data_IF_257249819103
#
_entry.id   IF_257249819103
#
_cell.length_a   1.000
_cell.length_b   1.000
_cell.length_c   1.000
_cell.angle_alpha   90.00
_cell.angle_beta   90.00
_cell.angle_gamma   90.00
#
_symmetry.space_group_name_H-M   'P 1'
#
loop_
_entity.id
_entity.type
_entity.pdbx_description
1 polymer ?
#
# COMPACT_ATOMS: atom_id res chain seq x y z
N UNK A 1 9.00 27.70 -30.46
CA UNK A 1 9.34 27.35 -29.46
C UNK A 1 8.97 25.65 -29.27
N UNK A 2 10.13 25.30 -29.41
CA UNK A 2 9.48 23.38 -29.20
C UNK A 2 9.36 23.04 -28.19
N UNK A 3 8.62 22.46 -27.55
CA UNK A 3 8.13 22.05 -26.28
C UNK A 3 8.81 20.10 -26.69
N UNK A 4 9.60 19.79 -26.45
CA UNK A 4 10.77 18.53 -26.33
C UNK A 4 9.28 17.60 -25.49
N UNK A 5 8.90 16.50 -26.26
CA UNK A 5 8.43 15.48 -25.56
C UNK A 5 8.91 15.28 -24.44
N UNK A 6 8.59 14.97 -23.20
CA UNK A 6 9.62 14.22 -22.31
C UNK A 6 9.70 12.49 -22.34
N UNK A 7 11.42 12.30 -22.55
CA UNK A 7 11.63 10.81 -22.75
C UNK A 7 11.53 10.06 -21.95
N UNK A 8 11.33 8.47 -22.75
CA UNK A 8 10.52 7.73 -21.52
C UNK A 8 11.03 7.44 -20.65
N UNK A 9 12.67 7.44 -20.36
CA UNK A 9 13.33 7.39 -18.77
C UNK A 9 13.02 8.70 -18.47
N UNK A 10 12.80 9.92 -18.61
CA UNK A 10 12.18 11.15 -17.58
C UNK A 10 11.02 10.79 -17.03
N UNK A 11 9.86 9.90 -17.64
CA UNK A 11 8.76 10.06 -17.35
C UNK A 11 8.37 8.51 -16.17
N UNK A 12 9.68 7.51 -16.43
CA UNK A 12 10.23 6.25 -15.80
C UNK A 12 10.50 6.89 -14.30
N UNK A 13 11.61 7.62 -14.64
CA UNK A 13 11.81 8.10 -13.05
C UNK A 13 11.34 8.98 -12.57
N UNK A 14 10.07 9.99 -12.83
CA UNK A 14 9.21 10.90 -12.38
C UNK A 14 8.05 9.86 -12.06
N UNK A 15 7.52 8.84 -12.39
CA UNK A 15 6.60 7.63 -11.78
C UNK A 15 6.80 7.02 -11.06
N UNK A 16 8.58 6.28 -10.76
CA UNK A 16 9.31 6.00 -9.65
C UNK A 16 8.99 6.51 -8.54
N UNK A 17 9.33 7.69 -8.72
CA UNK A 17 9.23 8.99 -7.71
C UNK A 17 7.57 8.79 -7.07
N UNK A 18 6.88 8.88 -7.96
CA UNK A 18 5.28 9.14 -7.27
C UNK A 18 5.03 7.95 -6.62
N UNK A 19 5.55 6.78 -6.41
CA UNK A 19 4.77 5.69 -5.81
C UNK A 19 5.70 5.18 -4.81
N UNK A 20 6.91 5.46 -4.20
CA UNK A 20 7.85 5.68 -3.35
C UNK A 20 6.37 6.30 -2.07
N UNK A 21 6.24 7.84 -2.82
CA UNK A 21 5.24 8.85 -2.24
C UNK A 21 4.00 7.69 -1.69
N UNK A 22 3.49 7.26 -2.29
CA UNK A 22 1.85 6.40 -2.36
C UNK A 22 1.97 5.23 -0.49
N UNK A 23 3.14 4.46 -0.70
CA UNK A 23 3.08 3.70 0.26
C UNK A 23 3.89 4.64 1.91
N UNK A 24 4.29 5.79 1.55
CA UNK A 24 4.87 6.45 2.31
C UNK A 24 3.83 7.65 3.12
N UNK A 25 2.97 7.89 1.89
CA UNK A 25 1.86 8.88 2.15
C UNK A 25 0.69 8.85 2.96
N UNK A 26 0.47 7.66 3.55
CA UNK A 26 -0.06 7.72 4.99
C UNK A 26 0.25 8.28 5.73
N UNK A 27 0.94 9.32 5.96
CA UNK A 27 2.20 9.76 6.82
C UNK A 27 2.52 11.49 7.47
N UNK A 28 2.05 12.55 7.11
CA UNK A 28 1.88 14.10 7.15
C UNK A 28 0.59 14.61 7.68
N UNK A 29 0.11 15.01 8.81
CA UNK A 29 0.32 15.68 10.35
C UNK A 29 -0.87 16.00 10.93
N UNK A 30 -0.12 16.42 12.09
CA UNK A 30 -1.50 16.95 13.16
C UNK A 30 -0.06 17.83 13.79
N UNK A 31 0.03 19.31 13.28
CA UNK A 31 0.19 20.47 14.22
C UNK A 31 0.05 21.69 13.85
N UNK A 32 -1.05 22.37 14.73
CA UNK A 32 -1.46 23.58 15.23
C UNK A 32 -2.36 23.80 14.58
N UNK A 33 -3.34 24.00 15.49
CA UNK A 33 -4.07 25.70 15.64
C UNK A 33 -4.72 25.08 16.91
N UNK A 34 -4.11 25.97 18.34
CA UNK A 34 -5.16 26.39 19.20
C UNK A 34 -5.67 27.72 19.24
N UNK A 35 -7.06 28.00 18.97
CA UNK A 35 -7.78 29.12 19.37
C UNK A 35 -9.32 28.73 19.86
N UNK A 36 -9.34 28.69 21.04
CA UNK A 36 -10.93 28.96 21.38
C UNK A 36 -12.13 29.86 21.07
N UNK A 37 -12.64 29.33 20.45
CA UNK A 37 -14.45 30.57 19.88
C UNK A 37 -15.53 29.23 20.25
N UNK A 38 -15.85 29.66 21.47
CA UNK A 38 -16.66 28.75 21.91
C UNK A 38 -17.90 29.50 21.34
N UNK A 39 -18.81 28.83 20.55
CA UNK A 39 -20.28 28.72 19.97
C UNK A 39 -20.51 27.56 20.09
N UNK A 40 -21.51 27.47 21.03
CA UNK A 40 -22.60 26.58 21.72
C UNK A 40 -23.26 25.92 19.72
N UNK A 41 -23.56 25.04 19.52
CA UNK A 41 -23.90 24.11 18.07
C UNK A 41 -24.69 22.72 18.26
N UNK A 42 -25.49 22.79 18.98
CA UNK A 42 -26.43 21.18 18.68
C UNK A 42 -25.74 20.06 18.30
N UNK A 43 -26.43 18.60 19.56
CA UNK A 43 -26.13 17.24 18.98
C UNK A 43 -26.59 17.05 17.81
N UNK A 44 -25.23 17.05 16.61
CA UNK A 44 -25.30 16.63 15.58
C UNK A 44 -25.01 15.48 16.30
N UNK A 45 -25.73 13.66 16.02
CA UNK A 45 -24.95 12.49 16.18
C UNK A 45 -24.17 12.43 15.01
N UNK A 46 -23.16 12.67 14.72
CA UNK A 46 -21.89 12.51 14.11
C UNK A 46 -22.15 10.76 13.94
N UNK A 47 -22.34 10.12 12.53
CA UNK A 47 -22.09 8.87 12.50
C UNK A 47 -21.03 8.35 13.04
N UNK A 48 -21.28 7.24 14.15
CA UNK A 48 -20.09 6.85 14.77
C UNK A 48 -18.83 6.41 13.30
N UNK A 49 -17.61 6.44 13.83
CA UNK A 49 -16.84 6.65 12.59
C UNK A 49 -16.63 5.45 12.62
N UNK A 50 -16.42 4.33 11.56
CA UNK A 50 -16.94 3.02 11.85
C UNK A 50 -15.06 1.90 11.76
N UNK A 51 -15.27 1.14 12.32
CA UNK A 51 -14.20 0.59 13.40
C UNK A 51 -13.27 -0.33 11.79
N UNK A 52 -13.64 0.13 10.99
CA UNK A 52 -12.50 -0.29 10.11
C UNK A 52 -11.74 1.16 9.17
N UNK A 53 -12.18 2.37 9.50
CA UNK A 53 -11.60 3.40 8.73
C UNK A 53 -10.68 4.31 10.45
N UNK A 54 -11.35 4.03 11.35
CA UNK A 54 -10.49 4.08 12.63
C UNK A 54 -9.27 3.36 12.55
N UNK A 55 -8.75 1.93 12.07
CA UNK A 55 -8.29 1.46 12.30
C UNK A 55 -7.15 1.62 11.37
N UNK A 56 -7.42 1.94 9.97
CA UNK A 56 -6.59 2.71 8.90
C UNK A 56 -6.22 3.94 9.76
N UNK A 57 -7.03 4.97 10.06
CA UNK A 57 -6.62 6.73 10.51
C UNK A 57 -5.25 6.21 12.04
N UNK A 58 -5.85 4.89 12.89
CA UNK A 58 -4.53 4.51 13.94
C UNK A 58 -3.39 4.31 13.23
N UNK A 59 -3.19 3.30 11.89
CA UNK A 59 -2.48 2.79 11.58
C UNK A 59 -1.14 4.28 11.15
N UNK A 60 -1.87 4.84 10.09
CA UNK A 60 -1.75 5.81 9.13
C UNK A 60 -0.56 7.13 10.61
N UNK A 61 -1.65 7.20 11.58
CA UNK A 61 -1.12 7.82 12.30
C UNK A 61 0.35 7.59 13.01
N UNK A 62 0.59 6.35 13.36
CA UNK A 62 1.61 5.69 13.92
C UNK A 62 2.54 5.61 13.11
N UNK A 63 2.47 5.18 11.63
CA UNK A 63 3.41 5.47 10.10
C UNK A 63 3.84 6.69 10.69
N UNK A 64 2.82 8.16 10.47
CA UNK A 64 3.36 9.42 10.60
C UNK A 64 4.53 9.66 11.84
N UNK A 65 4.33 9.19 12.44
CA UNK A 65 5.03 9.53 14.29
C UNK A 65 6.25 9.14 13.70
N UNK A 66 6.38 7.83 12.92
CA UNK A 66 7.97 7.37 12.83
C UNK A 66 8.57 8.33 11.52
N UNK A 67 7.79 8.79 10.77
CA UNK A 67 8.26 9.75 9.66
C UNK A 67 8.61 10.55 10.38
N UNK A 68 7.87 11.40 11.09
CA UNK A 68 8.23 12.81 11.46
C UNK A 68 9.16 13.15 13.21
N UNK A 69 9.74 11.78 13.20
CA UNK A 69 10.47 12.03 14.30
C UNK A 69 11.67 11.92 13.72
N UNK A 70 12.06 13.41 14.27
CA UNK A 70 13.71 14.28 13.99
C UNK A 70 14.64 13.47 14.11
N UNK A 71 14.44 12.43 15.17
CA UNK A 71 15.95 11.70 15.48
C UNK A 71 16.02 10.47 14.64
N UNK A 72 15.16 10.20 14.22
CA UNK A 72 14.60 9.51 12.69
C UNK A 72 14.86 9.49 11.58
N UNK A 73 14.58 11.17 11.07
CA UNK A 73 14.98 11.85 9.80
C UNK A 73 16.36 11.39 9.42
N UNK A 74 17.56 11.24 9.97
CA UNK A 74 18.75 11.43 9.71
C UNK A 74 19.34 9.92 9.06
N UNK A 75 20.09 10.27 7.46
CA UNK A 75 20.55 9.20 7.08
C UNK A 75 20.84 8.10 7.54
N UNK A 76 22.01 8.61 8.57
CA UNK A 76 22.27 7.32 9.46
C UNK A 76 21.47 5.90 10.35
N UNK A 77 20.19 6.81 10.39
CA UNK A 77 18.98 6.49 10.94
C UNK A 77 18.19 5.61 10.13
N UNK A 78 18.44 5.58 9.07
CA UNK A 78 17.29 4.96 7.87
C UNK A 78 17.24 3.11 8.35
N UNK A 79 17.83 2.34 8.46
CA UNK A 79 18.11 1.13 9.38
C UNK A 79 16.96 1.10 10.10
N UNK A 80 17.02 2.31 11.02
CA UNK A 80 16.33 2.09 12.81
C UNK A 80 14.81 2.71 11.95
N UNK A 81 14.47 3.61 11.07
CA UNK A 81 13.37 3.96 10.91
C UNK A 81 12.62 3.03 9.77
N UNK A 82 13.35 2.01 9.05
CA UNK A 82 12.64 0.77 8.18
C UNK A 82 11.91 0.31 9.74
N UNK A 83 12.94 -0.49 10.31
CA UNK A 83 12.81 -1.64 11.22
C UNK A 83 11.58 -1.05 12.55
N UNK A 84 10.88 0.00 12.46
CA UNK A 84 9.88 0.90 13.39
C UNK A 84 8.89 1.00 12.36
N UNK A 85 9.02 0.90 10.79
CA UNK A 85 7.92 0.94 9.94
C UNK A 85 7.44 -0.40 9.73
N UNK A 86 8.64 -1.06 9.69
CA UNK A 86 7.84 -2.59 9.46
C UNK A 86 7.28 -3.21 10.79
N UNK A 87 7.58 -3.02 11.69
CA UNK A 87 6.92 -3.13 13.12
C UNK A 87 5.58 -2.84 13.15
N UNK A 88 5.52 -1.75 12.71
CA UNK A 88 3.79 -1.37 12.83
C UNK A 88 3.57 -1.76 11.39
N UNK A 89 3.76 -2.30 10.68
CA UNK A 89 2.81 -2.47 9.56
C UNK A 89 3.00 -3.77 9.46
N UNK A 90 4.21 -5.06 10.40
CA UNK A 90 3.67 -6.21 10.62
C UNK A 90 2.12 -6.67 11.34
N UNK A 91 1.67 -5.39 12.45
CA UNK A 91 0.76 -5.60 13.26
C UNK A 91 -0.74 -5.17 12.84
N UNK A 92 -0.79 -4.40 11.42
CA UNK A 92 -1.33 -3.82 10.98
C UNK A 92 -2.36 -4.90 9.61
N UNK A 93 -1.16 -5.42 9.00
CA UNK A 93 -1.56 -6.68 8.05
C UNK A 93 -2.00 -8.12 8.39
N UNK A 94 -2.79 -8.45 7.37
CA UNK A 94 -3.19 -9.97 7.24
C UNK A 94 -2.29 -10.52 6.35
N UNK A 95 -1.02 -10.57 6.41
CA UNK A 95 0.10 -11.09 5.40
C UNK A 95 -0.23 -12.90 4.64
N UNK A 96 -0.97 -13.67 5.84
CA UNK A 96 -1.53 -14.68 5.16
C UNK A 96 -2.87 -14.32 4.27
N UNK A 97 -3.70 -13.64 4.78
CA UNK A 97 -4.97 -13.37 4.00
C UNK A 97 -4.62 -12.63 2.52
N UNK A 98 -3.53 -11.76 2.00
CA UNK A 98 -2.83 -11.36 1.18
C UNK A 98 -2.10 -12.45 0.28
N UNK A 99 -1.11 -13.11 1.14
CA UNK A 99 -0.51 -13.92 0.49
C UNK A 99 -1.65 -15.76 -0.40
N UNK A 100 -2.36 -15.44 0.35
CA UNK A 100 -3.39 -16.42 0.50
C UNK A 100 -4.32 -16.37 -1.73
N UNK A 101 -4.81 -15.04 -1.29
CA UNK A 101 -5.18 -14.41 -2.33
C UNK A 101 -4.38 -14.24 -3.42
N UNK A 102 -2.95 -13.32 -3.01
CA UNK A 102 -1.72 -13.41 -4.30
C UNK A 102 -1.84 -15.09 -4.87
N UNK A 103 -1.87 -15.89 -3.74
CA UNK A 103 -1.21 -17.27 -4.46
C UNK A 103 -2.52 -17.91 -5.73
N UNK A 104 -3.62 -17.75 -5.01
CA UNK A 104 -5.08 -18.22 -5.64
C UNK A 104 -5.45 -19.44 -5.30
N UNK A 105 -5.88 -20.06 -6.86
CA UNK A 105 -6.27 -22.02 -6.76
C UNK A 105 -5.22 -22.39 -5.73
N UNK A 106 -3.92 -22.16 -6.21
CA UNK A 106 -2.89 -23.77 -5.42
C UNK A 106 -2.89 -23.46 -3.89
N UNK A 107 -3.22 -22.47 -3.55
CA UNK A 107 -3.00 -22.17 -1.63
C UNK A 107 -4.25 -23.61 -1.17
N UNK A 108 -5.17 -23.99 -1.90
CA UNK A 108 -6.12 -25.11 -1.02
C UNK A 108 -4.99 -26.68 -1.34
N UNK A 109 -4.23 -26.34 -2.40
CA UNK A 109 -3.59 -27.96 -2.85
C UNK A 109 -2.17 -28.24 -2.04
N UNK A 110 -1.71 -27.26 -1.37
CA UNK A 110 -0.57 -26.82 -0.65
C UNK A 110 -1.13 -27.14 0.96
N UNK A 111 -0.14 -27.70 1.73
CA UNK A 111 -0.34 -28.44 3.31
C UNK A 111 -0.04 -27.47 3.47
N UNK A 112 0.36 -27.07 5.61
CA UNK A 112 -0.08 -25.86 6.36
C UNK A 112 1.81 -25.46 6.37
N UNK A 113 2.75 -26.63 6.32
CA UNK A 113 4.04 -26.38 6.24
C UNK A 113 4.13 -25.32 5.07
N UNK A 114 3.90 -25.89 4.08
CA UNK A 114 3.97 -24.65 2.49
C UNK A 114 3.49 -23.30 2.41
N UNK A 115 2.16 -23.32 3.03
CA UNK A 115 1.57 -22.51 3.39
C UNK A 115 2.28 -21.16 4.25
N UNK A 116 2.64 -21.98 5.29
CA UNK A 116 4.01 -21.16 6.08
C UNK A 116 5.51 -19.99 5.28
N UNK A 117 6.00 -21.87 4.74
CA UNK A 117 7.05 -21.14 3.83
C UNK A 117 6.50 -20.07 2.61
N UNK A 118 5.19 -20.14 1.99
CA UNK A 118 5.06 -18.99 1.24
C UNK A 118 4.96 -17.98 1.66
N UNK A 119 4.46 -17.76 2.58
CA UNK A 119 3.67 -16.49 3.00
C UNK A 119 5.12 -15.40 3.79
N UNK A 120 5.85 -16.60 4.57
CA UNK A 120 7.61 -16.00 4.56
C UNK A 120 8.18 -15.65 3.53
N UNK A 121 8.43 -16.31 2.24
CA UNK A 121 8.74 -15.58 0.93
C UNK A 121 7.69 -14.86 0.45
N UNK A 122 6.52 -14.58 0.86
CA UNK A 122 5.86 -13.72 0.25
C UNK A 122 5.93 -12.15 0.58
N UNK A 123 6.43 -12.51 2.27
CA UNK A 123 7.00 -11.31 3.05
C UNK A 123 7.97 -10.57 2.77
N UNK A 124 8.69 -11.60 2.31
CA UNK A 124 10.11 -11.18 2.06
C UNK A 124 10.33 -10.15 0.68
N UNK A 125 9.40 -10.70 -0.12
CA UNK A 125 9.19 -10.14 -1.54
C UNK A 125 8.72 -8.88 -1.52
N UNK A 126 7.63 -8.66 -0.39
CA UNK A 126 7.15 -7.54 -0.13
C UNK A 126 8.37 -6.72 0.41
N UNK A 127 9.21 -7.04 1.59
CA UNK A 127 9.88 -6.07 2.34
C UNK A 127 10.94 -5.62 1.05
N UNK A 128 11.39 -6.42 0.28
CA UNK A 128 12.84 -6.32 -0.94
C UNK A 128 11.93 -4.84 -1.99
N UNK A 129 10.77 -5.18 -2.58
CA UNK A 129 9.94 -4.16 -3.34
C UNK A 129 9.91 -3.14 -2.78
N UNK A 130 9.49 -2.66 -1.28
CA UNK A 130 9.87 -1.64 -0.55
C UNK A 130 11.13 -1.19 -0.02
N UNK A 131 12.25 -1.54 0.36
CA UNK A 131 13.26 -1.69 1.62
C UNK A 131 13.76 -0.38 1.13
N UNK A 132 13.59 0.19 -0.14
CA UNK A 132 14.08 1.60 -0.56
C UNK A 132 13.55 2.68 -0.71
N UNK A 133 12.52 2.47 -0.61
CA UNK A 133 11.02 3.40 -1.18
C UNK A 133 10.19 4.16 0.30
N UNK A 134 11.02 3.58 1.56
CA UNK A 134 10.70 4.28 2.77
C UNK A 134 11.09 5.58 3.21
N UNK A 135 11.99 5.79 2.66
CA UNK A 135 12.50 7.26 2.57
C UNK A 135 12.36 8.53 2.37
N UNK A 136 10.95 8.46 1.45
CA UNK A 136 10.60 9.62 1.24
C UNK A 136 9.29 10.35 1.94
N UNK A 137 9.91 11.13 3.26
CA UNK A 137 8.76 11.88 3.43
C UNK A 137 7.95 12.95 2.63
N UNK A 138 6.57 13.65 2.77
CA UNK A 138 5.80 14.37 1.77
C UNK A 138 5.22 15.40 2.28
N UNK A 139 4.66 16.19 2.10
CA UNK A 139 3.45 17.13 3.09
C UNK A 139 2.03 16.74 2.85
N UNK A 140 1.81 15.37 2.37
CA UNK A 140 0.69 15.06 1.27
C UNK A 140 -0.84 14.96 2.69
N UNK A 141 -1.88 15.64 2.41
CA UNK A 141 -2.77 15.68 3.18
C UNK A 141 -3.93 13.99 2.76
N UNK A 142 -4.44 13.38 4.36
CA UNK A 142 -5.03 11.88 3.74
C UNK A 142 -6.52 12.37 3.85
N UNK A 143 -7.35 12.36 2.78
CA UNK A 143 -8.70 12.53 3.06
C UNK A 143 -9.23 11.08 2.71
N UNK A 144 -10.33 10.78 4.09
CA UNK A 144 -11.02 9.71 3.71
C UNK A 144 -12.67 9.98 3.62
N UNK A 145 -12.73 9.13 2.45
CA UNK A 145 -13.48 9.41 1.32
C UNK A 145 -15.13 8.81 1.62
N UNK A 146 -14.37 7.67 2.24
CA UNK A 146 -15.84 6.90 3.36
C UNK A 146 -15.57 5.48 3.11
N UNK A 147 -16.01 4.33 3.98
CA UNK A 147 -16.37 2.52 4.20
C UNK A 147 -17.50 2.11 3.32
N UNK A 148 -17.01 0.99 2.87
CA UNK A 148 -17.81 0.13 2.71
C UNK A 148 -17.59 -1.09 2.68
N UNK A 149 -18.79 -1.74 3.86
CA UNK A 149 -18.56 -3.03 4.56
C UNK A 149 -19.97 -3.82 4.31
N UNK A 150 -18.65 -5.10 4.16
CA UNK A 150 -19.23 -6.16 3.64
C UNK A 150 -19.00 -7.81 4.78
N UNK A 151 -19.87 -7.94 5.76
CA UNK A 151 -19.66 -9.08 6.78
C UNK A 151 -18.27 -8.45 7.54
N UNK A 152 -17.15 -9.49 7.33
CA UNK A 152 -15.97 -9.17 8.06
C UNK A 152 -14.76 -8.72 7.27
N UNK A 153 -14.90 -8.28 5.92
CA UNK A 153 -14.71 -7.43 4.88
C UNK A 153 -15.31 -5.95 4.55
N UNK A 154 -14.08 -4.61 4.94
CA UNK A 154 -13.96 -3.52 4.62
C UNK A 154 -13.34 -2.73 3.35
N UNK A 155 -13.83 -2.05 2.94
CA UNK A 155 -12.85 -1.44 2.36
C UNK A 155 -13.15 0.74 2.20
N UNK A 156 -11.80 0.67 2.67
CA UNK A 156 -12.00 2.01 3.23
C UNK A 156 -11.18 3.23 1.85
N UNK A 157 -12.18 3.65 1.70
CA UNK A 157 -11.31 4.88 0.56
C UNK A 157 -10.48 5.72 0.93
N UNK A 158 -9.73 6.35 0.26
CA UNK A 158 -8.91 7.42 0.77
C UNK A 158 -8.11 8.07 -0.28
N UNK A 159 -8.03 9.75 -0.04
CA UNK A 159 -6.96 10.16 -1.22
C UNK A 159 -5.94 10.88 -0.53
N UNK A 160 -5.07 10.40 -0.96
CA UNK A 160 -4.06 11.63 -0.91
C UNK A 160 -3.55 13.07 -1.43
N UNK A 161 -4.27 14.12 -1.43
CA UNK A 161 -4.01 15.64 -1.48
C UNK A 161 -1.93 15.68 -1.45
N UNK A 162 -1.83 15.76 -3.31
CA UNK A 162 -0.71 15.86 -3.25
C UNK A 162 -0.36 17.82 -3.72
N UNK A 163 1.04 18.12 -3.86
CA UNK A 163 0.97 19.49 -4.14
C UNK A 163 0.33 19.89 -5.74
N UNK A 164 0.58 18.83 -6.82
CA UNK A 164 0.22 18.77 -8.21
C UNK A 164 -0.87 17.55 -8.69
N UNK A 165 -0.78 16.36 -8.15
CA UNK A 165 -1.74 15.26 -8.56
C UNK A 165 -1.98 14.05 -7.10
N UNK A 166 -3.70 14.24 -6.43
CA UNK A 166 -3.75 13.41 -5.95
C UNK A 166 -3.77 12.10 -6.40
N UNK A 167 -3.95 11.37 -4.88
CA UNK A 167 -3.52 9.86 -5.60
C UNK A 167 -4.81 9.03 -4.72
N UNK A 168 -5.28 8.14 -5.37
CA UNK A 168 -6.28 7.27 -4.22
C UNK A 168 -6.06 6.08 -4.20
N UNK A 169 -6.22 6.21 -2.90
CA UNK A 169 -5.28 4.63 -2.26
C UNK A 169 -6.85 3.98 -1.24
N UNK A 170 -7.30 2.71 -1.85
CA UNK A 170 -8.42 2.28 -1.18
C UNK A 170 -7.48 0.81 -0.14
N UNK A 171 -8.04 1.17 0.88
CA UNK A 171 -8.10 -0.23 2.12
C UNK A 171 -8.56 -1.26 1.89
N UNK A 172 -8.05 -2.46 1.87
CA UNK A 172 -8.95 -3.30 1.98
C UNK A 172 -8.80 -4.37 3.29
N UNK A 173 -10.11 -4.62 4.50
CA UNK A 173 -9.35 -5.16 5.45
C UNK A 173 -10.11 -5.78 5.74
N UNK A 174 -9.65 -7.02 6.24
CA UNK A 174 -10.46 -8.05 6.73
C UNK A 174 -10.55 -7.91 8.86
N UNK A 175 -11.92 -8.42 9.21
CA UNK A 175 -11.76 -8.47 10.57
C UNK A 175 -11.12 -9.78 10.85
N UNK A 176 -10.67 -10.03 11.78
CA UNK A 176 -9.97 -11.16 12.30
C UNK A 176 -9.39 -10.93 14.19
N UNK A 177 -9.80 -12.17 14.55
CA UNK A 177 -9.55 -11.86 15.70
C UNK A 177 -9.89 -10.34 16.87
N UNK A 178 -10.73 -9.95 16.58
CA UNK A 178 -10.71 -8.82 17.08
C UNK A 178 -10.25 -7.62 16.39
N UNK A 179 -9.21 -7.92 15.22
CA UNK A 179 -8.87 -6.50 14.94
C UNK A 179 -9.54 -6.47 13.40
N UNK A 180 -9.18 -5.15 12.62
CA UNK A 180 -8.98 -4.58 11.51
C UNK A 180 -8.07 -4.76 10.60
N UNK A 181 -7.39 -5.65 9.61
CA UNK A 181 -6.00 -6.19 9.70
C UNK A 181 -6.57 -5.66 7.66
N UNK A 182 -5.10 -5.27 6.97
CA UNK A 182 -5.13 -4.18 5.74
C UNK A 182 -4.89 -6.19 4.99
N UNK A 183 -5.42 -6.70 4.25
CA UNK A 183 -5.08 -7.28 3.33
C UNK A 183 -4.63 -7.21 1.67
N UNK A 184 -5.32 -6.29 1.39
CA UNK A 184 -4.88 -5.36 -0.45
C UNK A 184 -4.86 -3.90 0.13
N UNK A 185 -4.11 -3.23 -0.65
CA UNK A 185 -3.70 -1.51 -1.06
C UNK A 185 -4.21 -1.49 -2.84
N UNK A 186 -4.84 -0.56 -2.80
CA UNK A 186 -5.64 -0.21 -4.39
C UNK A 186 -4.82 0.94 -4.59
N UNK A 187 -3.78 1.40 -5.27
CA UNK A 187 -3.65 2.56 -5.59
C UNK A 187 -4.03 2.73 -6.93
N UNK A 188 -4.77 4.49 -7.43
CA UNK A 188 -5.39 4.41 -7.98
C UNK A 188 -6.16 3.16 -9.29
N UNK A 189 -6.32 2.31 -8.85
CA UNK A 189 -6.99 1.17 -9.31
C UNK A 189 -6.32 -0.15 -9.52
N UNK A 190 -4.59 -0.34 -9.06
CA UNK A 190 -3.77 -0.92 -8.98
C UNK A 190 -3.53 -1.73 -7.75
N UNK A 191 -3.96 -3.00 -7.63
CA UNK A 191 -4.33 -3.78 -6.64
C UNK A 191 -2.38 -4.18 -6.00
N UNK A 192 -2.11 -4.56 -5.50
CA UNK A 192 -1.12 -5.63 -4.64
C UNK A 192 -0.98 -6.71 -4.88
N UNK A 193 -2.42 -7.32 -4.27
CA UNK A 193 -3.03 -8.80 -4.56
C UNK A 193 -3.14 -9.21 -5.60
N UNK A 194 -3.75 -8.38 -6.45
CA UNK A 194 -4.17 -8.72 -7.81
C UNK A 194 -3.03 -8.76 -8.65
N UNK A 195 -2.17 -7.62 -8.85
CA UNK A 195 -0.58 -7.93 -9.55
C UNK A 195 0.02 -9.12 -8.99
N UNK A 196 0.00 -9.41 -7.86
CA UNK A 196 1.20 -10.67 -7.35
C UNK A 196 0.43 -12.06 -8.20
N UNK A 197 -1.10 -12.06 -7.86
CA UNK A 197 -1.91 -12.97 -8.39
C UNK A 197 -1.58 -13.28 -9.68
N UNK A 198 -1.90 -12.25 -10.31
CA UNK A 198 -1.37 -12.54 -12.07
C UNK A 198 -0.24 -12.97 -12.54
N UNK A 199 1.06 -12.21 -11.82
CA UNK A 199 2.51 -12.96 -11.45
C UNK A 199 2.62 -14.28 -11.47
N UNK A 200 2.25 -14.50 -10.83
CA UNK A 200 2.23 -16.13 -9.62
C UNK A 200 1.75 -17.05 -10.27
N UNK A 201 -0.03 -16.75 -11.33
CA UNK A 201 -0.63 -17.26 -12.37
C UNK A 201 -0.17 -17.49 -13.33
N UNK A 202 1.18 -16.45 -14.18
CA UNK A 202 1.79 -16.72 -15.24
C UNK A 202 2.92 -17.70 -14.74
N UNK A 203 3.24 -17.75 -13.48
CA UNK A 203 4.55 -17.86 -13.24
C UNK A 203 4.14 -19.64 -13.03
N UNK A 204 3.19 -20.07 -12.35
CA UNK A 204 2.64 -21.41 -11.98
C UNK A 204 2.05 -21.86 -13.41
N UNK A 205 1.73 -21.33 -14.42
CA UNK A 205 1.57 -22.21 -15.77
C UNK A 205 2.60 -22.92 -16.25
N UNK A 206 4.04 -22.03 -16.07
CA UNK A 206 4.90 -22.11 -16.62
C UNK A 206 6.20 -23.30 -16.36
N UNK A 207 6.21 -22.93 -14.84
CA UNK A 207 6.75 -23.96 -13.74
C UNK A 207 6.42 -24.39 -12.82
N UNK A 208 5.32 -24.84 -12.74
CA UNK A 208 4.32 -25.29 -11.45
C UNK A 208 4.30 -24.61 -10.43
N UNK A 209 3.71 -24.76 -8.52
CA UNK A 209 4.05 -24.14 -7.69
C UNK A 209 5.78 -23.87 -7.03
N UNK A 210 6.41 -25.80 -7.53
CA UNK A 210 7.63 -25.96 -7.24
C UNK A 210 8.34 -24.59 -7.30
N UNK A 211 8.18 -24.66 -8.93
CA UNK A 211 9.09 -23.49 -9.66
C UNK A 211 8.87 -22.22 -9.31
N UNK A 212 7.83 -21.76 -8.46
CA UNK A 212 7.71 -20.20 -8.33
C UNK A 212 8.21 -20.16 -6.77
N UNK A 213 7.85 -21.25 -5.95
CA UNK A 213 8.76 -21.29 -4.77
C UNK A 213 10.59 -21.29 -4.80
N UNK A 214 11.10 -21.82 -5.90
CA UNK A 214 11.99 -21.67 -6.04
C UNK A 214 12.45 -20.16 -6.63
N UNK A 215 11.92 -19.72 -7.49
CA UNK A 215 11.97 -18.34 -7.90
C UNK A 215 11.94 -17.48 -6.67
N UNK A 216 11.58 -17.20 -6.11
CA UNK A 216 10.73 -16.42 -5.11
C UNK A 216 12.37 -17.08 -3.58
N UNK A 217 12.62 -17.99 -3.82
CA UNK A 217 13.89 -18.20 -2.93
C UNK A 217 15.01 -17.60 -3.31
N UNK A 218 15.14 -17.54 -4.94
CA UNK A 218 16.69 -16.76 -5.17
C UNK A 218 16.32 -15.24 -5.91
N UNK A 219 14.87 -14.56 -5.27
CA UNK A 219 14.60 -13.26 -5.28
C UNK A 219 14.45 -12.61 -7.08
N UNK A 220 14.14 -14.04 -7.77
CA UNK A 220 13.99 -13.53 -9.39
C UNK A 220 12.77 -13.03 -9.63
N UNK A 221 12.02 -12.42 -8.63
CA UNK A 221 10.83 -11.89 -8.74
C UNK A 221 10.84 -10.57 -8.66
N UNK A 222 9.99 -9.76 -9.34
CA UNK A 222 10.20 -8.04 -9.16
C UNK A 222 9.00 -7.58 -9.15
N UNK A 223 8.71 -6.90 -8.51
CA UNK A 223 7.31 -5.95 -8.83
C UNK A 223 7.31 -5.11 -9.71
N UNK A 224 6.15 -5.29 -11.11
CA UNK A 224 5.65 -4.49 -11.95
C UNK A 224 4.57 -3.34 -11.38
N UNK A 225 4.39 -2.92 -10.34
CA UNK A 225 3.15 -2.01 -9.62
C UNK A 225 3.53 -0.79 -10.35
N UNK A 226 4.31 -0.33 -10.93
CA UNK A 226 4.41 0.82 -11.27
C UNK A 226 4.96 1.07 -12.94
N UNK A 227 4.90 0.53 -14.12
CA UNK A 227 4.56 -0.10 -15.05
C UNK A 227 3.12 0.35 -15.52
N UNK A 228 2.57 1.68 -16.07
CA UNK A 228 1.11 2.01 -15.98
C UNK A 228 0.87 1.09 -17.56
N UNK A 229 0.03 0.46 -17.44
CA UNK A 229 -1.05 -0.25 -18.37
C UNK A 229 -1.50 0.87 -19.21
N UNK A 230 -0.39 1.69 -20.23
CA UNK A 230 -1.64 2.15 -20.90
C UNK A 230 -2.71 1.81 -21.46
N UNK A 231 -4.16 2.78 -21.24
CA UNK A 231 -5.46 2.18 -21.46
C UNK A 231 -5.27 2.02 -23.11
N UNK A 232 -5.95 0.94 -23.54
CA UNK A 232 -6.36 0.19 -24.81
C UNK A 232 -6.86 1.57 -25.71
N UNK A 233 -7.49 2.15 -25.36
CA UNK A 233 -8.08 3.50 -25.85
C UNK A 233 -7.16 4.63 -26.09
N UNK A 234 -5.82 4.83 -25.26
CA UNK A 234 -5.23 5.83 -25.64
C UNK A 234 -4.17 5.28 -27.29
N UNK A 235 -4.17 3.67 -27.55
CA UNK A 235 -3.99 3.90 -28.90
C UNK A 235 -4.59 3.99 -30.18
N UNK A 236 -6.20 4.16 -29.52
CA UNK A 236 -7.11 4.94 -31.09
C UNK A 236 -6.91 5.94 -31.77
N UNK A 237 -6.36 6.80 -31.46
CA UNK A 237 -6.29 7.92 -31.78
C UNK A 237 -4.51 8.45 -32.32
N UNK A 238 -4.06 8.30 -33.32
CA UNK A 238 -3.08 9.01 -33.54
C UNK A 238 -3.65 8.88 -35.57
N UNK A 239 -4.01 10.06 -36.13
CA UNK A 239 -4.24 10.11 -37.04
C UNK A 239 -2.91 9.96 -38.72
#
# INVERSE_FOLDING_TARGET
MQLTAPTKRTLQQHVSQRLVQAVVLVCSLISAWNSPSLKAAELSTTPAESAATEAVKNTVAELIQVLDDARLKAPERAEQRRHEIERIVMRRVSYEEMAKRALGTPWSDINEQERQEFVGLFIQLLRDAFAGRINEHTDEQVVYLGEQREDQFAEVKTQLKGQKVDTHVDFRLMHASGDWLVYDVVIDGASIVSNYRAQFTSIIRDVTYVGLVKKMKQNAISVKFFEKTTPAHALRRQP
#
